data_IF_362567138814
#
_entry.id   IF_362567138814
#
_cell.length_a   1.000
_cell.length_b   1.000
_cell.length_c   1.000
_cell.angle_alpha   90.00
_cell.angle_beta   90.00
_cell.angle_gamma   90.00
#
_symmetry.space_group_name_H-M   'P 1'
#
loop_
_entity.id
_entity.type
_entity.pdbx_description
1 polymer ?
#
# COMPACT_ATOMS: atom_id res chain seq x y z
N UNK A 1 14.44 -10.24 -24.04
CA UNK A 1 13.65 -9.54 -22.59
C UNK A 1 12.62 -9.75 -21.46
N UNK A 2 12.43 -10.23 -20.64
CA UNK A 2 10.84 -10.87 -20.01
C UNK A 2 10.20 -9.83 -20.42
N UNK A 3 9.13 -9.83 -20.34
CA UNK A 3 7.94 -8.75 -20.61
C UNK A 3 7.59 -7.94 -19.13
N UNK A 4 8.37 -6.66 -19.32
CA UNK A 4 7.85 -5.83 -17.90
C UNK A 4 6.12 -6.48 -16.96
N UNK A 5 6.37 -7.53 -16.53
CA UNK A 5 5.01 -7.75 -15.76
C UNK A 5 3.94 -6.37 -14.99
N UNK A 6 2.93 -6.27 -15.99
CA UNK A 6 2.17 -5.20 -15.44
C UNK A 6 1.84 -5.58 -14.04
N UNK A 7 2.85 -5.21 -12.91
CA UNK A 7 2.73 -5.21 -11.76
C UNK A 7 1.20 -4.86 -11.42
N UNK A 8 0.03 -5.83 -11.11
CA UNK A 8 -1.20 -5.20 -10.70
C UNK A 8 -0.83 -4.59 -9.41
N UNK A 9 -0.74 -3.72 -9.15
CA UNK A 9 -0.37 -2.66 -7.84
C UNK A 9 -1.84 -2.48 -7.47
N UNK A 10 -2.82 -4.00 -7.23
CA UNK A 10 -3.89 -4.08 -6.77
C UNK A 10 -3.89 -3.60 -4.84
N UNK A 11 -2.93 -4.00 -4.16
CA UNK A 11 -2.97 -3.60 -2.74
C UNK A 11 -2.12 -2.20 -2.39
N UNK A 12 -1.21 -1.61 -3.30
CA UNK A 12 -0.82 -0.12 -3.35
C UNK A 12 -2.20 0.76 -2.54
N UNK A 13 -3.40 0.76 -2.66
CA UNK A 13 -4.45 1.67 -1.99
C UNK A 13 -3.36 1.40 -0.49
N UNK A 14 -3.61 -0.08 -0.17
CA UNK A 14 -3.71 -0.09 1.45
C UNK A 14 -2.59 0.13 1.84
N UNK A 15 -1.02 0.27 1.38
CA UNK A 15 0.06 0.56 1.92
C UNK A 15 0.22 2.08 1.89
N UNK A 16 -1.11 2.68 0.91
CA UNK A 16 -0.65 4.15 1.00
C UNK A 16 -0.99 4.36 2.15
N UNK A 17 -2.49 4.07 2.30
CA UNK A 17 -3.52 4.43 3.60
C UNK A 17 -2.71 3.80 5.52
N UNK A 18 -2.32 2.97 4.83
CA UNK A 18 -1.10 2.47 6.02
C UNK A 18 0.06 3.28 6.51
N UNK A 19 0.67 3.38 5.62
CA UNK A 19 1.43 4.46 5.60
C UNK A 19 1.55 5.89 6.17
N UNK A 20 -0.08 6.31 5.70
CA UNK A 20 -0.79 7.95 6.10
C UNK A 20 -1.78 7.56 7.31
N UNK A 21 -1.72 6.71 7.71
CA UNK A 21 -2.03 6.02 9.20
C UNK A 21 -1.46 6.15 10.65
N UNK A 22 0.02 5.84 9.82
CA UNK A 22 1.40 5.70 11.03
C UNK A 22 1.14 7.41 11.53
N UNK A 23 1.60 8.07 10.07
CA UNK A 23 1.51 9.79 10.37
C UNK A 23 1.24 10.20 9.24
N UNK A 24 0.66 11.74 9.46
CA UNK A 24 0.87 12.86 8.42
C UNK A 24 2.12 13.03 7.69
N UNK A 25 2.14 12.08 6.12
CA UNK A 25 3.03 12.43 5.85
C UNK A 25 3.06 13.42 4.28
N UNK A 26 4.28 13.89 3.80
CA UNK A 26 4.02 14.69 2.44
C UNK A 26 3.87 13.62 1.76
N UNK A 27 3.70 14.16 0.75
CA UNK A 27 3.53 13.18 -0.71
C UNK A 27 5.00 12.71 -1.36
N UNK A 28 6.47 13.79 -0.80
CA UNK A 28 7.22 12.86 -1.36
C UNK A 28 7.96 11.82 -0.19
N UNK A 29 7.43 11.74 0.69
CA UNK A 29 7.96 11.26 1.61
C UNK A 29 6.80 9.37 1.62
N UNK A 30 5.71 9.79 1.37
CA UNK A 30 5.13 8.60 0.98
C UNK A 30 5.66 7.30 0.33
N UNK A 31 6.18 7.76 -0.87
CA UNK A 31 7.30 6.88 -2.08
C UNK A 31 7.88 6.46 -1.09
N UNK A 32 8.70 7.48 -0.58
CA UNK A 32 9.95 6.45 0.66
C UNK A 32 9.90 5.87 1.44
N UNK A 33 8.63 5.94 2.29
CA UNK A 33 8.01 5.03 3.56
C UNK A 33 7.80 3.55 2.58
N UNK A 34 7.25 3.41 1.64
CA UNK A 34 6.74 2.76 0.82
C UNK A 34 7.84 1.84 0.31
N UNK A 35 8.87 2.41 -0.29
CA UNK A 35 9.97 1.87 -0.85
C UNK A 35 11.35 1.28 0.26
N UNK A 36 11.16 1.74 1.29
CA UNK A 36 12.14 1.68 2.72
C UNK A 36 11.38 0.46 3.29
N UNK A 37 9.96 0.67 3.69
CA UNK A 37 9.08 -0.52 4.61
C UNK A 37 8.79 -1.69 3.97
N UNK A 38 8.39 -1.82 2.92
CA UNK A 38 8.10 -2.77 1.88
C UNK A 38 8.57 -3.75 0.95
N UNK A 39 9.43 -5.05 1.58
CA UNK A 39 10.47 -5.16 1.35
C UNK A 39 10.39 -6.12 -0.18
N UNK A 40 9.40 -6.03 -0.48
CA UNK A 40 9.07 -6.68 -1.78
C UNK A 40 7.97 -5.86 -2.53
N UNK A 41 7.99 -4.64 -2.36
CA UNK A 41 7.34 -3.85 -2.75
C UNK A 41 7.71 -2.35 -3.61
N UNK A 42 8.05 -2.20 -4.67
CA UNK A 42 8.82 -0.70 -5.74
C UNK A 42 7.50 -0.26 -6.35
N UNK A 43 6.61 0.60 -5.92
CA UNK A 43 5.91 1.05 -7.21
C UNK A 43 6.44 2.00 -7.59
N UNK A 44 6.42 2.27 -8.63
CA UNK A 44 7.28 3.71 -9.50
C UNK A 44 5.88 5.11 -8.76
N UNK A 45 6.77 5.74 -9.11
CA UNK A 45 6.03 7.08 -9.06
C UNK A 45 5.02 7.54 -9.08
N UNK A 46 4.71 7.18 -10.37
CA UNK A 46 3.61 7.78 -11.20
C UNK A 46 2.76 6.75 -11.00
N UNK A 47 2.65 5.33 -10.43
CA UNK A 47 1.67 4.67 -9.74
C UNK A 47 1.13 5.11 -8.19
N UNK A 48 2.17 5.55 -7.55
CA UNK A 48 1.60 6.15 -6.00
C UNK A 48 0.91 7.56 -6.32
N UNK A 49 1.77 8.28 -7.07
CA UNK A 49 0.66 9.82 -7.17
C UNK A 49 -0.55 9.39 -8.04
N UNK A 50 -1.57 8.38 -9.12
CA UNK A 50 -2.28 7.87 -9.02
C UNK A 50 -3.03 7.35 -8.35
N UNK A 51 -2.82 7.03 -7.34
CA UNK A 51 -3.17 6.12 -6.35
C UNK A 51 -3.75 6.99 -5.32
N UNK A 52 -2.84 8.03 -5.21
CA UNK A 52 -2.98 9.36 -4.14
C UNK A 52 -4.15 10.00 -4.39
N UNK A 53 -4.38 10.21 -6.24
CA UNK A 53 -5.28 10.88 -6.57
C UNK A 53 -6.45 10.34 -6.13
N UNK A 54 -6.47 8.93 -6.89
CA UNK A 54 -7.82 8.51 -6.35
C UNK A 54 -8.28 8.14 -5.39
N UNK A 55 -7.54 8.17 -4.22
CA UNK A 55 -7.55 8.06 -2.85
C UNK A 55 -7.98 9.64 -2.36
N UNK A 56 -8.44 10.46 -2.62
CA UNK A 56 -8.35 11.74 -3.12
C UNK A 56 -9.84 12.28 -3.25
N UNK A 57 -9.70 11.37 -4.72
CA UNK A 57 -11.42 11.19 -5.18
C UNK A 57 -12.24 10.64 -4.45
N UNK A 58 -11.82 9.80 -3.84
CA UNK A 58 -12.86 8.93 -3.06
C UNK A 58 -13.21 9.25 -1.96
N UNK A 59 -12.58 10.66 -1.44
CA UNK A 59 -12.67 11.15 -0.10
C UNK A 59 -11.57 10.19 0.79
N UNK A 60 -10.91 9.42 0.83
CA UNK A 60 -10.70 8.66 1.52
C UNK A 60 -9.53 9.47 2.22
N UNK A 61 -8.78 9.99 1.63
CA UNK A 61 -7.55 11.31 1.91
C UNK A 61 -7.97 12.75 1.58
N UNK A 62 -6.96 13.37 2.52
CA UNK A 62 -7.18 14.99 1.40
C UNK A 62 -5.94 14.96 1.93
N UNK A 63 -5.68 15.99 0.97
CA UNK A 63 -4.01 17.20 1.04
C UNK A 63 -4.55 18.47 1.59
N UNK A 64 -3.74 18.81 1.94
CA UNK A 64 -3.09 20.40 2.34
C UNK A 64 -1.68 20.74 1.78
N UNK A 65 -1.42 22.42 1.42
CA UNK A 65 -0.61 22.74 1.07
C UNK A 65 0.30 23.31 2.80
N UNK A 66 2.05 22.65 3.09
CA UNK A 66 2.23 23.09 3.87
C UNK A 66 3.39 23.95 3.67
N UNK A 67 2.94 25.34 3.91
CA UNK A 67 3.81 26.16 3.71
C UNK A 67 4.74 26.71 5.08
N UNK A 68 4.89 26.56 6.09
CA UNK A 68 5.74 26.58 6.92
C UNK A 68 7.07 26.64 7.46
N UNK A 69 7.91 26.15 6.14
CA UNK A 69 8.98 25.86 6.14
C UNK A 69 9.79 26.91 5.22
N UNK A 70 10.93 26.97 5.68
CA UNK A 70 11.92 27.61 4.52
C UNK A 70 12.39 27.29 3.05
N UNK A 71 11.40 26.35 2.28
CA UNK A 71 11.27 26.06 1.13
C UNK A 71 9.77 25.74 0.84
N UNK A 72 10.22 25.17 -0.83
CA UNK A 72 9.01 24.99 -1.81
C UNK A 72 7.37 24.61 -0.82
N UNK A 73 6.35 24.69 -1.14
CA UNK A 73 5.48 24.17 -0.57
C UNK A 73 4.63 23.18 -0.92
N UNK A 74 5.17 22.01 0.55
CA UNK A 74 4.65 20.62 0.39
C UNK A 74 3.42 20.63 0.15
N UNK A 75 2.93 19.44 -0.08
CA UNK A 75 1.53 18.28 -0.23
C UNK A 75 1.79 18.05 0.70
N UNK A 76 1.14 17.99 2.05
CA UNK A 76 0.90 16.77 3.18
C UNK A 76 -0.44 16.21 3.20
N UNK A 77 -0.34 14.91 2.71
CA UNK A 77 -2.04 13.67 2.78
C UNK A 77 -2.31 13.45 4.61
N UNK A 78 -3.24 13.30 4.60
CA UNK A 78 -3.89 12.84 5.92
C UNK A 78 -4.80 11.93 5.87
N UNK A 79 -4.96 10.75 6.57
CA UNK A 79 -6.84 9.81 6.35
C UNK A 79 -8.01 10.77 6.81
N UNK A 80 -9.05 10.98 6.17
CA UNK A 80 -10.23 11.34 6.62
C UNK A 80 -10.70 10.09 7.28
N UNK A 81 -11.98 9.91 7.62
CA UNK A 81 -12.84 9.00 8.48
C UNK A 81 -12.80 7.57 7.51
N UNK A 82 -13.57 8.15 5.96
CA UNK A 82 -13.52 6.58 4.97
C UNK A 82 -12.21 6.29 4.80
N UNK A 83 -11.44 6.84 4.94
CA UNK A 83 -9.84 5.94 4.71
C UNK A 83 -9.28 5.27 5.52
N UNK A 84 -10.04 5.99 7.20
CA UNK A 84 -9.99 4.89 8.35
C UNK A 84 -10.75 3.55 8.00
N UNK A 85 -11.84 3.76 7.57
CA UNK A 85 -12.72 2.59 7.34
C UNK A 85 -12.28 1.92 6.01
N UNK A 86 -12.12 2.50 5.14
CA UNK A 86 -11.47 1.64 4.11
C UNK A 86 -9.78 0.67 4.13
N UNK A 87 -9.02 1.26 4.95
CA UNK A 87 -7.90 0.87 6.15
C UNK A 87 -8.45 -0.56 7.05
N UNK A 88 -9.30 -0.30 7.18
CA UNK A 88 -10.42 -1.44 8.41
C UNK A 88 -10.30 -2.98 6.72
N UNK A 89 -11.15 -2.25 6.19
CA UNK A 89 -11.84 -3.10 4.62
C UNK A 89 -10.49 -3.93 4.26
N UNK A 90 -9.40 -3.07 4.26
CA UNK A 90 -8.08 -3.67 3.67
C UNK A 90 -7.41 -4.67 4.50
N UNK A 91 -7.83 -4.31 6.20
CA UNK A 91 -7.25 -5.27 6.86
C UNK A 91 -7.61 -6.78 6.71
N UNK A 92 -8.82 -6.82 6.78
CA UNK A 92 -10.07 -7.99 7.04
C UNK A 92 -9.82 -8.42 5.72
N UNK A 93 -9.75 -8.04 4.39
CA UNK A 93 -9.11 -8.42 2.91
C UNK A 93 -8.09 -9.20 2.53
N UNK A 94 -6.96 -8.93 3.65
CA UNK A 94 -5.52 -9.32 3.83
C UNK A 94 -5.34 -10.21 4.71
N UNK A 95 -6.20 -10.46 5.84
CA UNK A 95 -6.71 -11.88 6.59
C UNK A 95 -6.79 -12.82 6.16
N UNK A 96 -8.00 -12.74 5.57
CA UNK A 96 -8.72 -13.51 4.49
C UNK A 96 -7.66 -14.35 3.57
N UNK A 97 -7.02 -13.51 2.57
CA UNK A 97 -6.23 -14.12 1.95
C UNK A 97 -5.29 -14.60 2.43
N UNK A 98 -4.25 -13.93 3.96
CA UNK A 98 -3.05 -14.87 4.46
C UNK A 98 -3.46 -15.93 5.16
N UNK A 99 -4.94 -15.99 5.70
CA UNK A 99 -5.43 -17.28 5.56
C UNK A 99 -5.49 -18.62 4.72
N UNK A 100 -5.56 -18.25 3.56
CA UNK A 100 -5.95 -19.21 2.43
C UNK A 100 -4.99 -19.37 1.86
N UNK A 101 -3.79 -18.53 1.66
CA UNK A 101 -2.72 -18.86 1.23
C UNK A 101 -1.80 -19.52 2.38
N UNK A 102 -2.02 -19.05 3.29
CA UNK A 102 -1.23 -20.00 4.49
C UNK A 102 -1.34 -21.75 4.32
N UNK A 103 -3.34 -21.64 3.87
CA UNK A 103 -3.40 -22.83 4.28
C UNK A 103 -2.85 -23.70 2.76
N UNK A 104 -2.56 -23.25 1.81
CA UNK A 104 -2.47 -23.59 0.41
C UNK A 104 -0.38 -23.71 0.80
N UNK A 105 0.06 -23.24 1.42
CA UNK A 105 1.57 -23.28 1.64
C UNK A 105 1.73 -24.69 2.45
N UNK A 106 0.87 -24.52 3.53
CA UNK A 106 0.93 -25.73 4.46
C UNK A 106 0.57 -27.38 3.86
N UNK A 107 -0.54 -27.22 3.37
CA UNK A 107 -0.97 -28.20 2.44
C UNK A 107 0.24 -28.71 1.29
N UNK A 108 0.82 -27.91 0.46
CA UNK A 108 1.80 -28.06 -0.38
C UNK A 108 2.99 -28.58 0.45
N UNK A 109 3.42 -28.23 1.36
CA UNK A 109 4.97 -28.66 2.16
C UNK A 109 4.18 -29.91 3.02
N UNK A 110 3.12 -29.99 3.23
CA UNK A 110 2.68 -31.88 3.55
C UNK A 110 2.91 -32.85 2.53
N UNK A 111 2.28 -32.39 1.39
CA UNK A 111 2.54 -33.19 0.03
C UNK A 111 3.82 -33.47 0.20
N UNK A 112 4.59 -32.52 -0.34
CA UNK A 112 5.76 -32.46 -0.89
C UNK A 112 6.68 -33.35 0.41
N UNK A 113 6.23 -33.50 1.58
CA UNK A 113 6.96 -34.47 2.59
C UNK A 113 6.75 -35.48 2.28
N UNK A 114 5.81 -35.98 1.97
CA UNK A 114 4.86 -37.39 1.82
C UNK A 114 5.47 -38.17 0.35
N UNK A 115 5.78 -37.44 -0.62
CA UNK A 115 6.07 -37.25 -2.51
C UNK A 115 8.06 -38.14 -2.30
N UNK A 116 8.69 -37.23 -0.83
CA UNK A 116 9.88 -38.03 -1.32
C UNK A 116 10.17 -39.62 -1.43
N UNK A 117 10.36 -39.98 -2.43
CA UNK A 117 10.23 -40.99 -3.03
C UNK A 117 11.48 -40.80 -4.12
#
# INVERSE_FOLDING_TARGET
>A
MPPRRKQQYRHLPAFILLALAEEPIHGGAVLNVLSQRIPLFKPDSAAVYRTLQQLEDEAQVVSSWDTSGSGPARRVYRLTQAGWDKLEGWREDIEMRMANLRYFLDTYAEIRSHRKV
#
